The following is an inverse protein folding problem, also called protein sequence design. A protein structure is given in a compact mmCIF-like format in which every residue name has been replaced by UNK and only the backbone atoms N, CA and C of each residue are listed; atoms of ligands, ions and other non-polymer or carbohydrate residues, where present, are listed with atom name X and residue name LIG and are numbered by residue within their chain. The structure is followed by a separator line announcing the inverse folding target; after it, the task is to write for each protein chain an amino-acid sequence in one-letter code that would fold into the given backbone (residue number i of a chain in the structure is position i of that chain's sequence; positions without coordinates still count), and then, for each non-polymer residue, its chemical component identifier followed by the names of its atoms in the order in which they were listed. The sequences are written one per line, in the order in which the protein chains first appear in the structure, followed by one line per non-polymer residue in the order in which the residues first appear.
data_IF_866807922586
#
_entry.id   IF_866807922586
#
_cell.length_a   1.000
_cell.length_b   1.000
_cell.length_c   1.000
_cell.angle_alpha   90.00
_cell.angle_beta   90.00
_cell.angle_gamma   90.00
#
_symmetry.space_group_name_H-M   'P 1'
#
loop_
_entity.id
_entity.type
_entity.pdbx_description
1 polymer ?
#
# COMPACT_ATOMS: atom_id res chain seq x y z
N UNK A 1 12.81 -7.58 -14.09
CA UNK A 1 11.24 -6.91 -13.49
C UNK A 1 10.89 -7.87 -13.01
N UNK A 2 10.31 -7.60 -11.63
CA UNK A 2 9.16 -8.09 -11.27
C UNK A 2 8.14 -8.10 -11.80
N UNK A 3 7.72 -9.41 -12.21
CA UNK A 3 6.16 -9.67 -12.89
C UNK A 3 4.62 -9.92 -11.76
N UNK A 4 3.86 -9.19 -11.89
CA UNK A 4 2.75 -9.26 -10.74
C UNK A 4 1.57 -10.57 -11.43
N UNK A 5 1.90 -11.26 -10.51
CA UNK A 5 0.76 -12.51 -11.12
C UNK A 5 -0.05 -12.08 -11.67
N UNK A 6 -0.83 -13.07 -12.50
CA UNK A 6 -1.98 -12.38 -13.49
C UNK A 6 -2.16 -11.30 -14.23
N UNK A 7 -1.03 -10.48 -14.30
CA UNK A 7 -0.89 -9.56 -15.53
C UNK A 7 0.19 -9.55 -16.26
N UNK A 8 -0.47 -9.80 -17.42
CA UNK A 8 0.02 -9.77 -18.70
C UNK A 8 -0.63 -10.72 -19.59
N UNK A 9 0.43 -10.76 -20.83
CA UNK A 9 -0.05 -12.00 -22.30
C UNK A 9 -0.69 -13.44 -21.72
N UNK A 10 0.56 -13.52 -20.57
CA UNK A 10 0.51 -15.30 -20.29
C UNK A 10 -0.98 -15.36 -19.42
N UNK A 11 -1.83 -14.73 -19.03
CA UNK A 11 -2.76 -14.61 -18.02
C UNK A 11 -3.93 -15.32 -18.85
N UNK A 12 -4.72 -16.33 -17.92
CA UNK A 12 -5.36 -16.99 -18.79
C UNK A 12 -6.84 -16.06 -19.01
N UNK A 13 -7.25 -16.65 -20.67
CA UNK A 13 -8.53 -15.97 -20.94
C UNK A 13 -9.74 -16.41 -20.80
N UNK A 14 -10.61 -15.70 -19.75
CA UNK A 14 -11.80 -15.75 -19.53
C UNK A 14 -13.05 -14.81 -20.47
N UNK A 15 -13.77 -15.59 -20.90
CA UNK A 15 -14.93 -15.15 -22.17
C UNK A 15 -16.37 -14.78 -21.03
N UNK A 16 -16.86 -13.69 -21.32
CA UNK A 16 -17.89 -13.01 -20.75
C UNK A 16 -19.17 -13.89 -21.16
N UNK A 17 -20.28 -13.78 -20.53
CA UNK A 17 -21.80 -14.09 -21.09
C UNK A 17 -22.29 -13.66 -22.41
N UNK A 18 -21.14 -12.06 -22.66
CA UNK A 18 -21.64 -11.46 -24.15
C UNK A 18 -20.38 -11.62 -25.08
N UNK A 19 -19.66 -12.87 -25.22
CA UNK A 19 -18.89 -13.35 -25.65
C UNK A 19 -17.20 -12.47 -25.77
N UNK A 20 -17.28 -11.48 -25.03
CA UNK A 20 -16.25 -10.58 -24.52
C UNK A 20 -15.27 -11.32 -24.06
N UNK A 21 -13.88 -10.91 -24.62
CA UNK A 21 -12.69 -12.19 -24.13
C UNK A 21 -11.71 -11.25 -23.35
N UNK A 22 -10.99 -11.29 -22.68
CA UNK A 22 -10.11 -10.30 -21.56
C UNK A 22 -9.25 -11.36 -20.74
N UNK A 23 -8.37 -10.98 -20.15
CA UNK A 23 -7.61 -11.97 -19.16
C UNK A 23 -7.79 -11.80 -18.00
N UNK A 24 -8.23 -13.11 -17.26
CA UNK A 24 -8.32 -13.13 -15.85
C UNK A 24 -8.05 -12.09 -15.13
N UNK A 25 -8.61 -11.47 -14.22
CA UNK A 25 -7.86 -10.69 -13.01
C UNK A 25 -7.69 -11.35 -11.97
N UNK A 26 -7.14 -11.28 -11.38
CA UNK A 26 -6.90 -11.42 -9.77
C UNK A 26 -6.82 -10.93 -8.32
N UNK A 27 -7.34 -9.34 -9.02
CA UNK A 27 -6.89 -8.36 -8.15
C UNK A 27 -8.49 -7.26 -8.21
N UNK A 28 -8.99 -6.99 -7.71
CA UNK A 28 -10.09 -6.20 -7.15
C UNK A 28 -10.04 -4.55 -6.93
N UNK A 29 -9.06 -4.19 -8.06
CA UNK A 29 -8.73 -2.62 -7.47
C UNK A 29 -10.28 -1.79 -8.31
N UNK A 30 -10.73 -2.40 -8.62
CA UNK A 30 -12.71 -1.32 -8.52
C UNK A 30 -13.47 -1.54 -7.44
N UNK A 31 -13.12 -2.34 -6.50
CA UNK A 31 -13.90 -2.33 -5.11
C UNK A 31 -12.94 -1.40 -4.43
N UNK A 32 -12.00 -0.64 -4.04
CA UNK A 32 -11.29 0.31 -3.34
C UNK A 32 -12.12 1.34 -3.17
N UNK A 33 -12.56 2.10 -1.95
CA UNK A 33 -13.21 3.24 -1.97
C UNK A 33 -12.07 4.34 -2.65
N UNK A 34 -12.80 5.17 -3.61
CA UNK A 34 -11.78 6.22 -4.41
C UNK A 34 -11.44 7.58 -3.21
N UNK A 35 -12.56 7.46 -2.53
CA UNK A 35 -12.14 9.03 -1.38
C UNK A 35 -10.84 8.33 -0.66
N UNK A 36 -11.21 7.37 0.20
CA UNK A 36 -9.96 6.53 0.77
C UNK A 36 -8.90 7.01 0.57
N UNK A 37 -8.61 6.41 -0.74
CA UNK A 37 -7.15 6.43 -1.33
C UNK A 37 -7.12 8.01 -1.65
N UNK A 38 -7.50 8.26 -1.96
CA UNK A 38 -7.31 10.13 -2.13
C UNK A 38 -6.50 10.70 -0.56
N UNK A 39 -7.38 10.46 0.40
CA UNK A 39 -6.63 11.15 1.49
C UNK A 39 -5.38 10.34 1.95
N UNK A 40 -5.98 9.27 1.75
CA UNK A 40 -4.23 8.01 2.04
C UNK A 40 -2.80 9.43 1.17
N UNK A 41 -3.39 9.61 -0.37
CA UNK A 41 -2.25 10.11 -1.15
C UNK A 41 -2.06 11.55 -0.66
N UNK A 42 -2.88 11.78 0.09
CA UNK A 42 -2.38 13.48 0.67
C UNK A 42 -1.13 12.91 1.33
N UNK A 43 -1.11 12.25 2.23
CA UNK A 43 -0.01 11.71 3.56
C UNK A 43 0.75 11.59 2.96
N UNK A 44 0.83 10.66 1.69
CA UNK A 44 2.11 10.51 0.79
C UNK A 44 2.85 11.73 0.08
N UNK A 45 2.32 12.74 -0.27
CA UNK A 45 2.22 14.23 -0.97
C UNK A 45 3.43 14.94 -0.19
N UNK A 46 2.44 15.06 1.35
CA UNK A 46 2.88 15.78 2.43
C UNK A 46 4.88 14.77 2.93
N UNK A 47 4.85 13.59 3.07
CA UNK A 47 5.50 13.25 3.31
C UNK A 47 6.88 12.91 2.03
N UNK A 48 6.42 12.79 0.72
CA UNK A 48 7.50 13.56 -0.36
C UNK A 48 7.67 14.64 -0.15
N UNK A 49 7.23 15.82 -0.30
CA UNK A 49 7.12 17.38 -0.29
C UNK A 49 8.45 17.62 0.50
N UNK A 50 8.49 17.14 1.96
CA UNK A 50 8.94 16.91 3.50
C UNK A 50 10.70 16.23 3.07
N UNK A 51 10.29 15.06 3.08
CA UNK A 51 11.34 14.21 3.41
C UNK A 51 12.13 13.52 1.69
N UNK A 52 11.20 13.64 0.70
CA UNK A 52 12.34 13.46 -0.33
C UNK A 52 11.25 12.01 -0.92
N UNK A 53 10.95 11.85 -2.31
CA UNK A 53 10.50 10.61 -2.61
C UNK A 53 10.58 9.45 -2.25
N UNK A 54 10.07 8.38 -1.98
CA UNK A 54 10.74 7.16 -1.93
C UNK A 54 11.47 6.79 -0.52
N UNK A 55 11.53 7.97 0.32
CA UNK A 55 12.52 7.71 2.01
C UNK A 55 12.11 6.98 2.64
N UNK A 56 10.29 6.43 2.85
CA UNK A 56 9.95 5.78 3.53
C UNK A 56 10.42 4.51 3.51
N UNK A 57 11.17 4.20 2.27
CA UNK A 57 11.85 2.37 1.91
C UNK A 57 13.24 2.74 2.81
N UNK A 58 13.40 3.60 3.50
CA UNK A 58 14.63 2.89 4.27
C UNK A 58 14.29 2.88 5.67
N UNK A 59 12.77 2.94 5.94
CA UNK A 59 12.40 2.89 7.52
C UNK A 59 12.06 1.33 7.47
N UNK A 60 12.82 0.91 8.71
CA UNK A 60 12.20 -0.85 9.10
C UNK A 60 10.78 -0.61 9.05
N UNK A 61 9.82 -2.03 8.93
CA UNK A 61 8.94 -2.79 9.02
C UNK A 61 8.10 -1.80 10.16
N UNK A 62 9.13 -2.35 11.63
CA UNK A 62 9.08 -2.05 12.68
C UNK A 62 8.73 -0.81 13.31
N UNK A 63 9.01 -0.21 12.79
CA UNK A 63 8.85 1.35 13.10
C UNK A 63 7.59 1.96 12.16
N UNK A 64 7.59 1.58 11.19
CA UNK A 64 5.77 1.49 10.36
C UNK A 64 4.78 0.79 11.02
N UNK A 65 4.85 -0.10 11.84
CA UNK A 65 3.98 -1.08 12.49
C UNK A 65 4.19 0.15 13.90
N UNK A 66 5.31 0.48 14.64
CA UNK A 66 5.03 1.08 15.62
C UNK A 66 4.33 2.79 15.58
N UNK A 67 4.32 3.25 14.53
CA UNK A 67 3.65 4.48 13.97
C UNK A 67 2.14 3.96 13.73
N UNK A 68 1.82 2.95 12.81
CA UNK A 68 0.48 2.65 12.92
C UNK A 68 -0.44 3.09 13.87
N UNK A 69 0.47 2.04 14.90
CA UNK A 69 -0.47 1.97 16.33
C UNK A 69 -0.53 2.85 17.40
N UNK A 70 0.24 4.08 17.13
CA UNK A 70 0.50 5.31 17.50
C UNK A 70 -0.80 6.17 16.72
N UNK A 71 -0.79 6.20 15.74
CA UNK A 71 -2.29 6.52 14.70
C UNK A 71 -3.55 5.92 15.30
N UNK A 72 -3.50 5.19 15.51
CA UNK A 72 -4.92 3.82 15.76
C UNK A 72 -5.08 4.53 16.98
N UNK A 73 -4.15 4.49 18.69
CA UNK A 73 -4.69 4.57 19.87
C UNK A 73 -4.90 6.11 19.38
N UNK A 74 -3.96 7.30 19.03
CA UNK A 74 -4.41 8.65 18.78
C UNK A 74 -6.21 8.78 18.58
N UNK A 75 -6.17 8.11 17.59
CA UNK A 75 -7.57 7.82 16.81
C UNK A 75 -8.65 7.24 17.68
N UNK A 76 -8.36 6.19 18.64
CA UNK A 76 -9.60 5.89 19.77
C UNK A 76 -9.39 6.51 20.71
N UNK A 77 -8.44 7.25 21.08
CA UNK A 77 -8.45 8.25 22.39
C UNK A 77 -9.75 9.74 21.84
N UNK A 78 -10.13 9.64 20.74
CA UNK A 78 -11.08 10.86 20.11
C UNK A 78 -10.42 12.01 19.39
N UNK A 79 -8.45 11.59 19.54
CA UNK A 79 -7.82 12.75 18.43
C UNK A 79 -8.20 12.81 17.34
N UNK A 80 -8.45 14.24 16.97
CA UNK A 80 -8.76 14.53 14.92
C UNK A 80 -7.82 15.76 14.91
N UNK A 81 -7.01 15.85 15.64
CA UNK A 81 -5.75 16.80 14.91
C UNK A 81 -5.02 16.68 13.92
N UNK A 82 -5.11 15.30 13.60
CA UNK A 82 -4.44 14.63 12.62
C UNK A 82 -5.28 13.49 11.79
N UNK A 83 -4.48 13.39 10.48
CA UNK A 83 -5.63 12.80 9.46
C UNK A 83 -4.92 10.89 9.76
N UNK A 84 -5.48 10.71 10.79
CA UNK A 84 -4.67 9.54 11.44
C UNK A 84 -5.00 8.19 10.84
N UNK A 85 -6.23 8.15 10.30
CA UNK A 85 -6.74 6.72 9.41
C UNK A 85 -5.96 6.94 8.50
N UNK A 86 -5.89 8.00 7.39
CA UNK A 86 -5.23 8.24 6.46
C UNK A 86 -3.04 7.91 6.66
N UNK A 87 -2.76 8.39 7.90
CA UNK A 87 -1.52 7.51 8.21
C UNK A 87 -1.45 6.23 8.59
N UNK A 88 -2.90 5.58 9.05
CA UNK A 88 -2.51 3.95 9.27
C UNK A 88 -2.87 3.90 8.03
N UNK A 89 -3.42 3.69 7.30
CA UNK A 89 -3.40 3.42 5.51
C UNK A 89 -1.91 3.09 4.68
N UNK A 90 -1.26 4.58 5.40
CA UNK A 90 0.00 4.74 4.69
C UNK A 90 0.71 4.35 5.45
N UNK A 91 1.12 3.93 6.43
CA UNK A 91 2.21 3.27 7.30
C UNK A 91 2.13 1.45 7.11
N UNK A 92 0.44 1.02 6.88
CA UNK A 92 0.49 -0.03 6.55
C UNK A 92 0.82 -0.91 4.78
N UNK A 93 0.75 0.15 3.99
CA UNK A 93 1.24 0.20 2.81
C UNK A 93 2.82 -0.13 2.49
N UNK A 94 3.27 0.97 3.58
CA UNK A 94 5.19 0.94 3.54
C UNK A 94 5.67 -0.28 4.31
N UNK A 95 4.89 -0.57 5.48
CA UNK A 95 5.21 -1.50 6.10
C UNK A 95 4.87 -3.32 5.11
N UNK A 96 3.71 -3.56 4.32
CA UNK A 96 3.69 -4.32 3.15
C UNK A 96 4.64 -4.23 2.09
N UNK A 97 4.86 -3.11 1.63
CA UNK A 97 5.87 -2.83 0.48
C UNK A 97 7.56 -3.23 0.63
N UNK A 98 7.95 -2.71 2.03
CA UNK A 98 9.15 -2.97 2.63
C UNK A 98 8.98 -4.03 2.83
N UNK A 99 8.60 -5.27 2.65
CA UNK A 99 8.66 -7.02 3.53
C UNK A 99 8.54 -7.56 2.48
N UNK A 100 7.91 -6.85 1.14
CA UNK A 100 7.69 -7.19 -0.26
C UNK A 100 9.14 -7.61 -1.01
N UNK A 101 9.95 -6.24 -0.57
CA UNK A 101 11.48 -5.79 -0.74
C UNK A 101 12.50 -6.37 -0.28
N UNK A 102 11.66 -7.32 1.31
CA UNK A 102 13.17 -7.40 1.89
C UNK A 102 13.29 -9.11 1.16
N UNK A 103 13.52 -9.18 0.11
CA UNK A 103 13.79 -10.44 -0.33
C UNK A 103 15.70 -10.04 -0.69
N UNK A 104 16.25 -8.62 -0.24
CA UNK A 104 17.15 -8.53 -0.15
C UNK A 104 17.06 -8.96 1.58
N UNK A 105 17.38 -9.67 2.24
CA UNK A 105 17.96 -10.18 3.53
C UNK A 105 19.45 -9.88 3.31
N UNK A 106 19.83 -9.03 3.87
CA UNK A 106 21.36 -9.01 4.65
C UNK A 106 20.96 -10.23 5.34
N UNK A 107 21.90 -11.18 5.23
CA UNK A 107 22.03 -11.95 6.32
C UNK A 107 23.08 -11.33 7.02
N UNK A 108 22.52 -11.42 8.29
CA UNK A 108 23.64 -11.03 9.33
C UNK A 108 23.20 -12.49 10.20
N UNK A 109 24.67 -12.30 9.57
CA UNK A 109 25.65 -13.81 10.23
C UNK A 109 25.80 -13.40 11.71
#
# INVERSE_FOLDING_TARGET
MKKVDGVGKDAPTVTNEFGGKQSEVLYRFDLLDPLAMFEMTKVLKYGADKYGADNWRDIPIEEHLNHLIIHAYAYLAGDKSDEHLSHIMCRSMFAQAVEIDSEKVKDFG
#
